data_IF_388385375533
#
_entry.id   IF_388385375533
#
_cell.length_a   1.000
_cell.length_b   1.000
_cell.length_c   1.000
_cell.angle_alpha   90.00
_cell.angle_beta   90.00
_cell.angle_gamma   90.00
#
_symmetry.space_group_name_H-M   'P 1'
#
loop_
_entity.id
_entity.type
_entity.pdbx_description
1 polymer ?
#
# COMPACT_ATOMS: atom_id res chain seq x y z
N UNK A 1 -48.52 18.55 -0.35
CA UNK A 1 -48.13 17.62 -1.31
C UNK A 1 -46.73 18.61 -2.01
N UNK A 2 -45.18 17.34 -2.12
CA UNK A 2 -45.61 16.07 -2.25
C UNK A 2 -44.33 14.94 -1.55
N UNK A 3 -44.16 14.11 -1.06
CA UNK A 3 -43.52 12.90 -0.11
C UNK A 3 -42.91 12.04 -1.62
N UNK A 4 -41.64 11.70 -1.52
CA UNK A 4 -40.95 11.41 -0.86
C UNK A 4 -39.51 11.20 -1.18
N UNK A 5 -38.37 10.65 0.09
CA UNK A 5 -37.19 9.69 0.00
C UNK A 5 -36.54 9.28 -1.37
N UNK A 6 -35.12 9.96 -1.03
CA UNK A 6 -34.23 8.55 -1.23
C UNK A 6 -33.76 8.44 0.42
N UNK A 7 -33.14 7.25 0.82
CA UNK A 7 -32.49 7.20 2.10
C UNK A 7 -30.91 7.58 1.96
N UNK A 8 -30.43 7.97 2.94
CA UNK A 8 -28.76 8.44 2.46
C UNK A 8 -28.30 6.45 3.22
N UNK A 9 -28.11 5.64 2.25
CA UNK A 9 -27.70 4.95 2.72
C UNK A 9 -26.23 4.34 3.55
N UNK A 10 -26.12 4.63 4.57
CA UNK A 10 -24.77 4.30 5.59
C UNK A 10 -23.90 3.18 5.18
N UNK A 11 -24.22 2.97 3.77
CA UNK A 11 -23.06 1.71 3.34
C UNK A 11 -21.76 2.69 3.53
N UNK A 12 -21.08 2.82 4.47
CA UNK A 12 -19.78 2.87 4.60
C UNK A 12 -18.77 2.68 3.38
N UNK A 13 -18.48 3.81 2.73
CA UNK A 13 -17.86 3.28 1.64
C UNK A 13 -16.23 2.69 2.00
N UNK A 14 -16.28 1.48 1.99
CA UNK A 14 -15.21 0.09 2.44
C UNK A 14 -13.57 1.28 1.77
N UNK A 15 -12.59 1.67 2.75
CA UNK A 15 -12.00 2.92 2.29
C UNK A 15 -11.08 2.02 0.75
N UNK A 16 -11.44 2.54 -0.30
CA UNK A 16 -10.69 2.53 -1.30
C UNK A 16 -9.27 3.63 -1.80
N UNK A 17 -8.63 2.80 -0.53
CA UNK A 17 -7.24 3.15 -0.65
C UNK A 17 -6.66 3.06 -2.04
N UNK A 18 -6.57 3.65 -2.92
CA UNK A 18 -6.11 3.82 -4.06
C UNK A 18 -4.34 4.02 -3.94
N UNK A 19 -3.88 3.21 -3.67
CA UNK A 19 -2.51 3.20 -3.38
C UNK A 19 -1.91 3.67 -4.40
N UNK A 20 -1.37 5.55 -4.44
CA UNK A 20 -0.87 6.50 -5.50
C UNK A 20 0.25 6.03 -5.83
N UNK A 21 0.97 5.05 -6.30
CA UNK A 21 2.14 4.76 -5.91
C UNK A 21 3.25 4.58 -4.87
N UNK A 22 4.50 4.49 -4.74
CA UNK A 22 5.14 3.95 -3.47
C UNK A 22 5.56 5.96 -3.26
N UNK A 23 5.08 6.10 -1.69
CA UNK A 23 5.60 7.59 -1.53
C UNK A 23 6.89 7.65 -1.18
N UNK A 24 7.22 9.00 -0.89
CA UNK A 24 8.66 9.51 -1.39
C UNK A 24 9.51 8.69 0.17
N UNK A 25 8.83 8.18 1.21
CA UNK A 25 9.61 7.73 2.23
C UNK A 25 9.97 6.22 2.05
N UNK A 26 9.09 5.74 0.95
CA UNK A 26 9.58 4.35 0.60
C UNK A 26 10.24 3.90 -0.29
N UNK A 27 10.43 4.98 -1.03
CA UNK A 27 11.80 5.38 -1.57
C UNK A 27 12.80 5.86 -0.82
N UNK A 28 12.93 6.50 0.20
CA UNK A 28 14.11 6.53 0.83
C UNK A 28 14.30 5.46 1.57
N UNK A 29 13.46 4.66 2.07
CA UNK A 29 14.14 3.81 3.00
C UNK A 29 14.68 2.56 1.80
N UNK A 30 13.87 2.03 0.27
CA UNK A 30 14.27 1.25 -0.21
C UNK A 30 15.73 1.62 -1.02
N UNK A 31 16.01 2.91 -0.84
CA UNK A 31 17.60 3.59 -1.38
C UNK A 31 18.79 3.17 -0.23
N UNK A 32 17.84 3.37 0.77
CA UNK A 32 18.97 3.08 1.94
C UNK A 32 19.19 1.69 1.88
N UNK A 33 17.90 0.70 2.36
CA UNK A 33 18.58 -0.70 2.40
C UNK A 33 19.16 -1.09 1.19
N UNK A 34 19.03 -0.81 -0.46
CA UNK A 34 20.23 -1.12 -1.23
C UNK A 34 21.16 -0.06 -1.28
N UNK A 35 20.98 0.60 -0.96
CA UNK A 35 23.06 1.60 -0.26
C UNK A 35 23.46 0.52 0.82
N UNK A 36 23.42 -0.22 1.31
CA UNK A 36 24.11 -0.95 2.52
C UNK A 36 23.92 -2.18 2.19
N UNK A 37 23.22 -2.63 1.14
CA UNK A 37 23.25 -4.24 0.59
C UNK A 37 22.45 -4.77 1.67
N UNK A 38 21.12 -3.97 1.84
CA UNK A 38 20.10 -4.64 3.07
C UNK A 38 19.03 -5.02 2.39
N UNK A 39 17.85 -6.14 3.04
CA UNK A 39 16.51 -6.42 2.66
C UNK A 39 15.59 -5.85 3.05
N UNK A 40 14.77 -5.34 2.66
CA UNK A 40 13.26 -4.37 3.24
C UNK A 40 12.34 -5.43 3.30
N UNK A 41 12.09 -5.42 5.02
CA UNK A 41 11.27 -6.42 4.73
C UNK A 41 10.06 -5.51 5.24
N UNK A 42 9.03 -5.78 4.50
CA UNK A 42 7.46 -5.20 4.73
C UNK A 42 6.35 -6.04 5.10
N UNK A 43 5.25 -4.97 4.86
CA UNK A 43 3.62 -5.60 4.65
C UNK A 43 2.72 -4.66 3.82
N UNK A 44 4.35 -3.95 2.73
CA UNK A 44 3.38 -2.88 2.16
C UNK A 44 3.68 -3.20 0.52
N UNK A 45 2.30 -3.34 -0.25
CA UNK A 45 2.72 -3.48 -2.04
C UNK A 45 3.29 -2.75 -2.35
N UNK A 46 3.52 -1.17 -2.01
CA UNK A 46 4.51 -0.42 -2.65
C UNK A 46 5.73 -0.36 -2.77
N UNK A 47 6.49 -2.11 -1.51
CA UNK A 47 8.25 -2.00 -1.68
C UNK A 47 8.01 -3.08 -2.80
N UNK A 48 6.93 -3.52 -2.61
CA UNK A 48 7.20 -4.80 -4.11
C UNK A 48 6.33 -4.02 -5.35
N UNK A 49 6.18 -3.45 -5.40
CA UNK A 49 6.08 -1.90 -6.40
C UNK A 49 7.75 -1.43 -7.03
N UNK A 50 8.14 -1.24 -5.80
CA UNK A 50 9.64 -0.54 -6.07
C UNK A 50 10.89 -1.69 -6.36
N UNK A 51 10.42 -2.68 -5.90
CA UNK A 51 11.59 -3.82 -6.30
C UNK A 51 11.55 -4.64 -7.35
N UNK A 52 10.40 -4.40 -8.46
CA UNK A 52 10.31 -4.28 -10.02
C UNK A 52 10.58 -3.12 -11.03
N UNK A 53 10.66 -2.27 -10.34
CA UNK A 53 11.65 -1.02 -10.85
C UNK A 53 13.11 -0.63 -10.57
N UNK A 54 13.79 -0.93 -9.47
CA UNK A 54 14.92 -1.09 -9.03
C UNK A 54 15.16 -2.50 -8.04
N UNK A 55 16.50 -2.65 -8.42
CA UNK A 55 17.36 -3.47 -7.69
C UNK A 55 17.49 -3.32 -6.42
N UNK A 56 16.29 -3.63 -5.57
CA UNK A 56 16.48 -3.84 -4.05
C UNK A 56 15.85 -5.05 -3.77
N UNK A 57 16.29 -5.52 -2.93
CA UNK A 57 15.70 -6.88 -2.22
C UNK A 57 14.60 -6.42 -1.13
N UNK A 58 13.60 -7.01 -1.40
CA UNK A 58 12.90 -7.19 -0.75
C UNK A 58 12.08 -8.55 0.13
N UNK A 59 11.24 -8.49 1.28
CA UNK A 59 10.41 -9.90 1.70
C UNK A 59 9.40 -9.48 3.01
N UNK A 60 8.52 -9.87 2.22
CA UNK A 60 7.14 -9.97 3.16
C UNK A 60 6.95 -10.86 4.18
N UNK A 61 6.66 -9.76 5.43
CA UNK A 61 6.87 -10.41 7.11
C UNK A 61 5.53 -11.49 7.78
N UNK A 62 4.75 -11.53 6.40
CA UNK A 62 3.85 -12.65 6.22
C UNK A 62 3.36 -12.86 4.91
N UNK A 63 2.25 -13.30 4.40
CA UNK A 63 1.69 -13.88 2.83
C UNK A 63 1.08 -13.09 2.48
N UNK A 64 1.30 -12.30 1.62
CA UNK A 64 0.25 -11.25 0.84
C UNK A 64 -1.41 -11.63 1.41
N UNK A 65 -2.03 -11.04 2.32
CA UNK A 65 -3.75 -10.98 2.76
C UNK A 65 -3.43 -11.51 3.89
N UNK A 66 -2.72 -11.86 4.44
CA UNK A 66 -2.84 -12.84 5.32
C UNK A 66 -3.17 -11.53 6.98
N UNK A 67 -2.97 -10.41 6.89
CA UNK A 67 -2.86 -9.38 7.79
C UNK A 67 -4.25 -8.38 7.61
N UNK A 68 -4.70 -7.73 8.26
CA UNK A 68 -6.34 -7.11 8.30
C UNK A 68 -5.93 -6.33 9.54
#
# INVERSE_FOLDING_TARGET
MTRNLVDVDEETPAATSGHQGPSAVDLLIAVTARHHGLKVLHYDRDFATIAKAADVETEWVAPPGSVN
#
